data_IF_654827427052
#
_entry.id   IF_654827427052
#
_cell.length_a   1.000
_cell.length_b   1.000
_cell.length_c   1.000
_cell.angle_alpha   90.00
_cell.angle_beta   90.00
_cell.angle_gamma   90.00
#
_symmetry.space_group_name_H-M   'P 1'
#
loop_
_entity.id
_entity.type
_entity.pdbx_description
1 polymer ?
#
# COMPACT_ATOMS: atom_id res chain seq x y z
N UNK A 1 17.17 -11.36 21.86
CA UNK A 1 17.33 -10.93 21.59
C UNK A 1 17.55 -10.63 20.71
N UNK A 2 18.07 -10.26 19.91
CA UNK A 2 18.57 -9.02 19.24
C UNK A 2 17.59 -9.14 17.69
N UNK A 3 16.61 -10.20 17.49
CA UNK A 3 16.47 -10.40 16.11
C UNK A 3 15.26 -9.07 15.94
N UNK A 4 14.67 -8.36 16.64
CA UNK A 4 14.22 -7.59 16.73
C UNK A 4 14.43 -5.85 16.27
N UNK A 5 15.88 -6.23 16.10
CA UNK A 5 15.79 -4.80 15.51
C UNK A 5 15.93 -5.06 13.86
N UNK A 6 16.09 -5.94 13.58
CA UNK A 6 16.09 -6.59 11.58
C UNK A 6 14.06 -6.04 11.20
N UNK A 7 13.12 -6.27 12.44
CA UNK A 7 11.90 -5.66 11.73
C UNK A 7 11.94 -3.90 11.88
N UNK A 8 12.38 -4.03 12.28
CA UNK A 8 12.48 -1.87 12.70
C UNK A 8 12.79 -1.31 11.48
N UNK A 9 13.20 -2.19 10.14
CA UNK A 9 14.20 -1.20 9.48
C UNK A 9 12.97 -0.92 8.42
N UNK A 10 12.10 -1.82 8.32
CA UNK A 10 10.70 -1.68 7.13
C UNK A 10 9.67 -1.62 7.90
N UNK A 11 8.61 -1.19 7.21
CA UNK A 11 7.08 -1.53 7.81
C UNK A 11 6.90 -2.76 7.53
N UNK A 12 5.67 -2.98 7.93
CA UNK A 12 5.34 -3.99 7.79
C UNK A 12 3.41 -3.81 7.29
N UNK A 13 3.11 -4.55 6.30
CA UNK A 13 2.20 -3.64 5.47
C UNK A 13 1.56 -5.04 5.44
N UNK A 14 0.13 -5.10 6.31
CA UNK A 14 -1.08 -6.52 5.94
C UNK A 14 -1.39 -6.44 4.63
N UNK A 15 -1.24 -7.01 3.77
CA UNK A 15 -1.71 -7.49 2.51
C UNK A 15 -3.06 -8.44 2.88
N UNK A 16 -4.11 -7.75 1.54
CA UNK A 16 -5.48 -8.22 1.77
C UNK A 16 -5.26 -9.43 1.68
N UNK A 17 -6.85 -9.91 2.29
CA UNK A 17 -6.26 -11.69 1.85
C UNK A 17 -7.61 -11.79 0.13
N UNK A 18 -7.79 -10.81 0.11
CA UNK A 18 -8.74 -10.93 -1.02
C UNK A 18 -8.44 -9.88 -1.98
N UNK A 19 -8.84 -10.02 -3.44
CA UNK A 19 -8.63 -8.93 -4.41
C UNK A 19 -9.11 -7.98 -4.31
N UNK A 20 -8.32 -6.42 -4.89
CA UNK A 20 -9.07 -5.39 -4.64
C UNK A 20 -10.18 -4.84 -4.47
N UNK A 21 -10.68 -6.21 -5.61
CA UNK A 21 -12.35 -5.25 -6.04
C UNK A 21 -13.65 -5.88 -5.35
N UNK A 22 -12.64 -6.84 -4.13
CA UNK A 22 -13.59 -7.25 -3.11
C UNK A 22 -13.36 -6.23 -2.07
N UNK A 23 -12.87 -5.56 -1.68
CA UNK A 23 -12.40 -4.77 -0.54
C UNK A 23 -13.44 -3.98 -0.62
N UNK A 24 -13.82 -3.19 0.56
CA UNK A 24 -14.70 -2.75 1.04
C UNK A 24 -14.15 -0.95 0.81
N UNK A 25 -14.85 0.12 0.70
CA UNK A 25 -14.08 1.67 -0.04
C UNK A 25 -13.83 1.71 1.59
N UNK A 26 -13.62 1.20 2.81
CA UNK A 26 -13.21 1.89 4.16
C UNK A 26 -11.73 0.84 3.42
N UNK A 27 -11.81 -0.07 3.79
CA UNK A 27 -10.43 -1.20 3.48
C UNK A 27 -9.63 -0.80 2.46
N UNK A 28 -9.97 -0.35 1.64
CA UNK A 28 -9.29 0.06 0.27
C UNK A 28 -8.52 1.27 0.58
N UNK A 29 -9.18 2.34 1.47
CA UNK A 29 -8.63 3.81 1.49
C UNK A 29 -7.61 3.81 2.69
N UNK A 30 -7.84 2.36 3.85
CA UNK A 30 -6.92 2.01 4.48
C UNK A 30 -5.34 1.84 3.75
N UNK A 31 -5.81 0.59 3.42
CA UNK A 31 -4.64 -0.42 2.28
C UNK A 31 -3.87 1.15 2.02
N UNK A 32 -4.46 1.96 1.15
CA UNK A 32 -3.15 2.96 0.42
C UNK A 32 -3.42 3.37 1.19
N UNK A 33 -3.10 4.04 2.41
CA UNK A 33 -2.94 4.74 3.23
C UNK A 33 -1.48 4.53 4.29
N UNK A 34 -1.95 2.87 4.31
CA UNK A 34 -0.82 2.04 4.79
C UNK A 34 0.23 1.87 3.57
N UNK A 35 -0.28 2.15 2.40
CA UNK A 35 1.10 1.66 1.53
C UNK A 35 2.05 3.23 1.32
N UNK A 36 1.07 4.52 1.59
CA UNK A 36 1.77 5.68 1.04
C UNK A 36 2.69 5.88 2.18
N UNK A 37 2.25 5.45 3.58
CA UNK A 37 3.41 5.91 4.17
C UNK A 37 4.06 5.31 4.39
N UNK A 38 4.51 3.65 4.05
CA UNK A 38 5.25 2.76 4.04
C UNK A 38 6.70 3.48 3.16
N UNK A 39 6.21 3.97 1.56
CA UNK A 39 6.66 4.26 0.92
C UNK A 39 7.43 5.58 1.01
N UNK A 40 6.72 6.38 1.96
CA UNK A 40 7.06 7.53 2.44
C UNK A 40 8.29 7.39 3.48
N UNK A 41 7.96 6.42 4.34
CA UNK A 41 9.76 5.74 4.82
C UNK A 41 10.70 5.44 4.54
N UNK A 42 10.31 4.63 3.48
CA UNK A 42 11.64 3.70 2.75
C UNK A 42 12.25 5.21 1.92
N UNK A 43 11.32 5.97 1.50
CA UNK A 43 12.10 7.11 0.83
C UNK A 43 13.55 7.93 1.29
N UNK A 44 12.89 7.86 2.73
CA UNK A 44 13.65 8.41 3.80
C UNK A 44 15.20 7.07 3.69
N UNK A 45 15.21 6.46 3.46
CA UNK A 45 16.73 5.65 3.37
C UNK A 45 17.30 5.53 2.18
N UNK A 46 18.47 5.40 2.77
CA UNK A 46 19.59 5.52 1.82
C UNK A 46 20.51 4.31 1.97
N UNK A 47 20.86 3.60 1.06
CA UNK A 47 20.02 3.64 -0.67
C UNK A 47 18.34 2.99 -0.40
N UNK A 48 17.48 3.42 -0.79
CA UNK A 48 16.31 3.23 -0.74
C UNK A 48 16.24 1.81 -1.39
N UNK A 49 15.47 0.64 -0.54
CA UNK A 49 15.20 -0.69 -0.71
C UNK A 49 14.33 -0.91 -1.78
N UNK A 50 14.79 -1.81 -2.44
CA UNK A 50 14.16 -2.40 -3.46
C UNK A 50 12.76 -2.73 -3.29
N UNK A 51 12.12 -3.10 -2.29
CA UNK A 51 11.09 -3.24 -1.78
C UNK A 51 10.21 -1.86 -2.14
N UNK A 52 10.42 -0.73 -2.23
CA UNK A 52 9.74 0.36 -2.76
C UNK A 52 9.12 0.11 -3.55
N UNK A 53 9.94 -0.43 -4.87
CA UNK A 53 9.15 -0.44 -6.57
C UNK A 53 7.88 -1.33 -6.42
N UNK A 54 8.21 -2.22 -5.29
CA UNK A 54 6.62 -3.20 -5.11
C UNK A 54 5.44 -2.64 -4.45
N UNK A 55 5.84 -1.58 -3.31
CA UNK A 55 4.83 -1.18 -2.58
C UNK A 55 4.67 -0.01 -3.46
N UNK A 56 5.34 0.40 -4.60
CA UNK A 56 4.66 1.64 -5.55
C UNK A 56 3.96 0.61 -6.29
N UNK A 57 4.03 -0.38 -6.91
CA UNK A 57 3.23 -0.94 -7.94
C UNK A 57 1.71 -1.52 -7.38
N UNK A 58 1.71 -1.88 -6.12
CA UNK A 58 0.74 -1.93 -5.38
C UNK A 58 -0.27 -0.66 -5.11
N UNK A 59 0.45 0.05 -4.80
CA UNK A 59 -0.34 1.53 -4.40
C UNK A 59 -0.65 2.01 -6.07
N UNK A 60 -0.54 1.87 -6.72
CA UNK A 60 -0.79 2.07 -8.50
C UNK A 60 -2.06 1.40 -8.56
N UNK A 61 -2.30 -0.02 -8.22
CA UNK A 61 -3.58 -0.83 -8.36
C UNK A 61 -4.38 -0.28 -7.83
N UNK A 62 -3.84 0.37 -6.21
CA UNK A 62 -5.46 0.96 -5.06
C UNK A 62 -6.13 1.93 -5.79
N UNK A 63 -4.86 2.71 -6.75
CA UNK A 63 -5.19 4.18 -7.15
C UNK A 63 -6.50 4.07 -8.34
N UNK A 64 -5.73 2.62 -9.23
CA UNK A 64 -6.59 2.54 -9.65
C UNK A 64 -8.22 2.07 -9.79
N UNK A 65 -8.49 1.06 -8.77
CA UNK A 65 -9.33 0.34 -8.62
C UNK A 65 -10.33 1.70 -7.47
N UNK A 66 -9.63 2.91 -7.12
CA UNK A 66 -10.73 3.48 -6.04
C UNK A 66 -11.48 4.49 -7.84
N UNK A 67 -10.27 5.00 -8.70
CA UNK A 67 -10.69 5.35 -9.88
C UNK A 67 -11.70 4.90 -10.52
N UNK A 68 -11.97 3.58 -10.29
CA UNK A 68 -13.02 2.77 -11.05
C UNK A 68 -14.36 2.92 -10.16
N UNK A 69 -13.86 2.80 -9.47
CA UNK A 69 -15.10 3.14 -8.32
C UNK A 69 -16.17 4.35 -8.52
N UNK A 70 -15.43 5.43 -8.76
CA UNK A 70 -15.93 6.73 -8.87
C UNK A 70 -16.19 6.67 -9.97
N UNK A 71 -15.66 6.07 -11.23
CA UNK A 71 -16.11 6.46 -12.66
C UNK A 71 -17.61 5.81 -12.47
N UNK A 72 -17.82 4.66 -12.21
CA UNK A 72 -18.46 3.87 -12.07
C UNK A 72 -19.95 4.23 -11.34
N UNK A 73 -19.54 5.31 -10.41
CA UNK A 73 -20.87 5.77 -9.70
C UNK A 73 -21.24 6.88 -10.38
N UNK A 74 -19.87 7.91 -10.97
CA UNK A 74 -20.53 9.00 -12.25
C UNK A 74 -21.22 8.79 -12.96
N UNK A 75 -21.00 7.56 -13.77
CA UNK A 75 -22.01 7.24 -14.93
C UNK A 75 -22.91 6.82 -14.37
N UNK A 76 -23.44 6.18 -13.07
CA UNK A 76 -24.72 5.55 -13.22
C UNK A 76 -25.30 7.01 -12.65
#
# INVERSE_FOLDING_TARGET
>A
MPATIASAQAPEIDTPKHPLHALTTYELAYYRRRLENAIAFLDKQDPIPPIRADLQAALDKVIGEQDDRVRITTDA
#
